data_IF_370775430414
#
_entry.id   IF_370775430414
#
_cell.length_a   1.000
_cell.length_b   1.000
_cell.length_c   1.000
_cell.angle_alpha   90.00
_cell.angle_beta   90.00
_cell.angle_gamma   90.00
#
_symmetry.space_group_name_H-M   'P 1'
#
loop_
_entity.id
_entity.type
_entity.pdbx_description
1 polymer ?
#
# COMPACT_ATOMS: atom_id res chain seq x y z
N UNK A 1 14.02 -22.82 1.18
CA UNK A 1 14.63 -21.82 1.62
C UNK A 1 14.04 -20.44 1.45
N UNK A 2 12.77 -19.74 2.10
CA UNK A 2 12.73 -18.06 1.68
C UNK A 2 14.01 -17.46 1.29
N UNK A 3 14.10 -16.66 0.50
CA UNK A 3 14.89 -15.94 0.32
C UNK A 3 14.74 -14.51 1.27
N UNK A 4 15.89 -13.75 1.48
CA UNK A 4 15.09 -12.39 2.58
C UNK A 4 14.37 -11.75 1.64
N UNK A 5 14.61 -11.59 0.19
CA UNK A 5 13.52 -10.77 -0.49
C UNK A 5 12.15 -11.39 -0.47
N UNK A 6 11.97 -12.80 -0.59
CA UNK A 6 10.51 -13.48 -0.51
C UNK A 6 9.68 -12.65 0.89
N UNK A 7 10.45 -12.51 1.81
CA UNK A 7 9.77 -12.57 3.13
C UNK A 7 9.37 -10.93 3.29
N UNK A 8 10.40 -9.82 3.05
CA UNK A 8 9.75 -9.01 2.53
C UNK A 8 8.49 -8.69 1.99
N UNK A 9 8.89 -8.85 0.77
CA UNK A 9 7.70 -9.16 -0.07
C UNK A 9 6.32 -9.98 0.18
N UNK A 10 5.99 -10.49 1.44
CA UNK A 10 5.01 -11.52 1.64
C UNK A 10 4.62 -10.44 2.54
N UNK A 11 5.09 -9.58 3.88
CA UNK A 11 5.48 -8.57 4.54
C UNK A 11 4.62 -7.67 4.10
N UNK A 12 4.94 -7.07 3.04
CA UNK A 12 4.21 -5.92 2.55
C UNK A 12 3.19 -6.57 1.89
N UNK A 13 2.09 -7.02 1.87
CA UNK A 13 0.80 -8.05 1.23
C UNK A 13 0.21 -7.50 0.44
N UNK A 14 1.48 -7.86 -1.11
CA UNK A 14 0.36 -7.56 -2.36
C UNK A 14 -0.43 -7.49 -2.69
N UNK A 15 -1.52 -8.42 -2.24
CA UNK A 15 -3.21 -8.87 -2.54
C UNK A 15 -3.55 -7.50 -1.30
N UNK A 16 -3.29 -6.60 -0.78
CA UNK A 16 -3.60 -5.29 0.01
C UNK A 16 -3.25 -4.10 -0.46
N UNK A 17 -2.78 -4.17 -1.65
CA UNK A 17 -1.94 -2.57 -2.26
C UNK A 17 -3.44 -2.12 -3.81
N UNK A 18 -4.67 -3.14 -3.70
CA UNK A 18 -5.62 -2.52 -4.53
C UNK A 18 -6.33 -1.75 -3.77
N UNK A 19 -6.39 -1.86 -2.47
CA UNK A 19 -7.06 -1.07 -1.37
C UNK A 19 -6.54 0.47 -1.36
N UNK A 20 -5.07 0.79 -1.56
CA UNK A 20 -4.63 1.96 -1.81
C UNK A 20 -4.63 2.26 -2.97
N UNK A 21 -4.63 1.72 -3.92
CA UNK A 21 -4.53 2.03 -5.55
C UNK A 21 -6.14 2.82 -5.71
N UNK A 22 -7.28 1.93 -5.38
CA UNK A 22 -8.62 2.92 -5.10
C UNK A 22 -9.03 3.66 -5.02
N UNK A 23 -8.53 4.55 -3.98
CA UNK A 23 -8.75 5.99 -4.00
C UNK A 23 -8.22 6.77 -4.40
N UNK A 24 -6.73 6.18 -4.87
CA UNK A 24 -6.39 7.02 -6.16
C UNK A 24 -6.99 7.12 -7.57
N UNK A 25 -7.24 6.32 -7.93
CA UNK A 25 -7.87 6.14 -9.19
C UNK A 25 -9.05 6.56 -9.66
N UNK A 26 -10.12 6.35 -8.38
CA UNK A 26 -11.26 7.61 -8.19
C UNK A 26 -11.43 9.27 -9.00
N UNK A 27 -10.04 9.32 -7.78
CA UNK A 27 -9.45 10.60 -7.32
C UNK A 27 -9.22 11.52 -8.70
N UNK A 28 -8.10 10.45 -9.12
CA UNK A 28 -7.77 10.72 -10.54
C UNK A 28 -9.00 10.96 -11.11
N UNK A 29 -9.91 9.89 -11.42
CA UNK A 29 -11.30 10.13 -12.47
C UNK A 29 -11.83 11.35 -12.46
N UNK A 30 -12.38 11.83 -10.83
CA UNK A 30 -12.96 13.06 -10.25
C UNK A 30 -11.97 14.52 -10.72
N UNK A 31 -10.71 14.61 -11.00
CA UNK A 31 -9.97 15.56 -11.39
C UNK A 31 -10.21 15.17 -12.86
N UNK A 32 -9.71 14.25 -13.72
CA UNK A 32 -10.31 14.06 -15.20
C UNK A 32 -11.61 14.37 -15.76
N UNK A 33 -12.66 14.50 -14.91
CA UNK A 33 -14.02 15.45 -15.13
C UNK A 33 -14.13 16.53 -14.94
N UNK A 34 -13.30 16.71 -14.07
CA UNK A 34 -13.23 18.48 -13.89
C UNK A 34 -12.17 19.30 -14.51
N UNK A 35 -11.54 18.82 -15.52
CA UNK A 35 -10.40 19.38 -16.45
C UNK A 35 -9.11 19.47 -15.85
N UNK A 36 -9.07 18.96 -14.28
CA UNK A 36 -7.97 19.62 -13.46
C UNK A 36 -7.32 18.49 -13.14
N UNK A 37 -6.83 17.27 -13.98
CA UNK A 37 -6.34 16.02 -14.64
C UNK A 37 -4.81 16.40 -14.51
N UNK A 38 -4.02 15.85 -13.41
CA UNK A 38 -2.23 16.14 -14.20
C UNK A 38 -1.70 14.67 -13.32
N UNK A 39 -0.77 14.11 -14.13
CA UNK A 39 -0.91 12.51 -14.39
C UNK A 39 1.01 12.54 -13.28
N UNK A 40 1.45 13.40 -13.24
CA UNK A 40 2.36 13.57 -12.09
C UNK A 40 1.61 14.10 -10.42
N UNK A 41 0.83 14.41 -10.11
CA UNK A 41 -0.07 14.63 -9.19
C UNK A 41 -0.73 13.14 -8.62
N UNK A 42 -0.88 12.54 -9.61
CA UNK A 42 -1.90 11.40 -9.59
C UNK A 42 -0.58 10.29 -9.28
N UNK A 43 0.80 9.76 -10.25
CA UNK A 43 1.76 9.02 -9.69
C UNK A 43 2.28 9.49 -8.46
N UNK A 44 2.67 10.48 -8.01
CA UNK A 44 3.12 11.10 -6.31
C UNK A 44 2.22 10.54 -5.17
N UNK A 45 0.76 10.54 -6.04
CA UNK A 45 -0.63 10.14 -4.74
C UNK A 45 -0.44 8.74 -4.88
N UNK A 46 -0.16 7.83 -5.99
CA UNK A 46 -0.03 6.59 -5.95
C UNK A 46 0.97 6.10 -5.01
N UNK A 47 2.19 6.36 -5.57
CA UNK A 47 3.16 5.62 -4.62
C UNK A 47 3.41 6.28 -2.57
N UNK A 48 2.51 7.31 -2.74
CA UNK A 48 2.54 7.95 -1.70
C UNK A 48 1.25 6.18 -0.67
N UNK A 49 0.22 6.29 -1.21
CA UNK A 49 -0.86 5.31 -1.14
C UNK A 49 -0.04 3.97 -1.33
N UNK A 50 0.42 3.25 -1.81
CA UNK A 50 0.86 2.54 -1.72
C UNK A 50 2.61 1.96 -0.88
N UNK A 51 3.19 3.48 -0.36
CA UNK A 51 4.40 3.00 0.23
C UNK A 51 3.57 2.95 1.90
N UNK A 52 1.91 4.26 2.24
CA UNK A 52 1.73 4.00 3.33
C UNK A 52 0.92 2.62 3.42
N UNK A 53 0.17 2.01 2.44
CA UNK A 53 -0.27 0.64 2.77
C UNK A 53 0.77 -0.42 2.87
N UNK A 54 1.85 -0.17 2.71
CA UNK A 54 3.23 -1.04 2.71
C UNK A 54 3.40 -1.16 4.26
N UNK A 55 3.69 0.31 4.34
CA UNK A 55 4.03 0.66 6.01
C UNK A 55 2.87 0.45 7.23
N UNK A 56 1.42 0.31 6.85
CA UNK A 56 0.78 -0.01 7.83
C UNK A 56 0.74 -1.75 7.83
N UNK A 57 1.15 -2.26 6.82
CA UNK A 57 1.07 -3.76 6.50
C UNK A 57 2.65 -4.32 7.42
N UNK A 58 4.00 -3.45 7.33
CA UNK A 58 4.77 -3.86 8.43
C UNK A 58 4.46 -3.20 9.77
N UNK A 59 3.53 -2.34 9.88
CA UNK A 59 3.45 -1.73 11.32
C UNK A 59 2.34 -3.03 12.25
N UNK A 60 1.34 -3.48 11.04
CA UNK A 60 0.33 -4.26 11.95
C UNK A 60 1.43 -5.75 12.24
N UNK A 61 2.39 -6.03 11.34
CA UNK A 61 3.24 -7.48 11.41
C UNK A 61 4.04 -7.18 12.91
N UNK A 62 4.57 -6.26 12.94
CA UNK A 62 5.36 -5.89 14.23
C UNK A 62 4.25 -5.86 15.69
N UNK A 63 3.47 -5.41 15.16
CA UNK A 63 2.37 -5.06 16.53
C UNK A 63 1.72 -6.30 16.87
N UNK A 64 1.62 -7.72 15.76
CA UNK A 64 0.64 -8.42 15.82
C UNK A 64 1.68 -9.31 16.97
N UNK A 65 3.56 -9.71 16.28
CA UNK A 65 4.15 -10.33 17.27
C UNK A 65 4.19 -9.57 17.94
N UNK A 66 4.46 -8.50 18.96
CA UNK A 66 4.15 -8.09 19.90
C UNK A 66 2.97 -8.44 20.81
N UNK A 67 2.13 -8.16 20.97
CA UNK A 67 0.42 -8.79 21.11
C UNK A 67 0.87 -10.28 21.65
N UNK A 68 1.38 -11.16 20.72
CA UNK A 68 1.05 -12.39 21.09
C UNK A 68 0.67 -13.47 20.30
N UNK A 69 -0.32 -12.19 19.11
CA UNK A 69 -1.08 -13.40 17.80
C UNK A 69 -0.53 -14.01 17.29
N UNK A 70 0.63 -13.42 16.90
CA UNK A 70 1.67 -14.39 16.11
C UNK A 70 2.32 -15.98 17.02
N UNK A 71 2.16 -16.58 17.23
CA UNK A 71 2.76 -17.26 18.53
C UNK A 71 3.75 -18.79 17.25
N UNK A 72 4.35 -18.91 17.36
CA UNK A 72 5.55 -20.16 16.44
C UNK A 72 4.72 -20.77 15.74
#
# INVERSE_FOLDING_TARGET
MTTRLKIWFLAARPKTLPAGIAPVVVASGLAFSEGVFDWFRALVCLFIALFFQIASNFANDYFDYFKGSDTP
#
